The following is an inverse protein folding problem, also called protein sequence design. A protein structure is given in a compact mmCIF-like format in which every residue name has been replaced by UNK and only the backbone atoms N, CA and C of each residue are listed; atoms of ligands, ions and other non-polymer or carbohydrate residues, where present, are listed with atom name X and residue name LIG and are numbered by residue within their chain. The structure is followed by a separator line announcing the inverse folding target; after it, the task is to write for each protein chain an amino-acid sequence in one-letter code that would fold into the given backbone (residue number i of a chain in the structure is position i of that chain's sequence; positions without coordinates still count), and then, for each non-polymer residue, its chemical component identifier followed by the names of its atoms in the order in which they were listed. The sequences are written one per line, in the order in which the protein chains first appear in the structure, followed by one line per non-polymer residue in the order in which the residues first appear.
data_IF_522536718712
#
_entry.id   IF_522536718712
#
_cell.length_a   1.000
_cell.length_b   1.000
_cell.length_c   1.000
_cell.angle_alpha   90.00
_cell.angle_beta   90.00
_cell.angle_gamma   90.00
#
_symmetry.space_group_name_H-M   'P 1'
#
loop_
_entity.id
_entity.type
_entity.pdbx_description
1 polymer ?
#
# COMPACT_ATOMS: atom_id res chain seq x y z
N UNK A 1 23.76 13.21 -1.77
CA UNK A 1 24.23 13.86 -0.37
C UNK A 1 25.62 13.98 -1.01
N UNK A 2 26.26 15.31 -1.86
CA UNK A 2 27.69 15.55 -2.03
C UNK A 2 28.33 16.54 -1.21
N UNK A 3 29.61 15.72 -0.56
CA UNK A 3 29.95 16.50 0.26
C UNK A 3 31.27 17.38 0.00
N UNK A 4 32.30 18.52 -0.60
CA UNK A 4 33.22 18.64 -0.95
C UNK A 4 34.41 18.07 0.44
N UNK A 5 36.03 18.47 -0.32
CA UNK A 5 36.94 17.65 0.38
C UNK A 5 37.21 18.33 1.69
N UNK A 6 37.59 19.97 1.50
CA UNK A 6 37.71 21.02 2.34
C UNK A 6 36.39 20.90 3.13
N UNK A 7 35.22 21.18 2.98
CA UNK A 7 34.26 20.52 4.01
C UNK A 7 34.32 19.55 4.91
N UNK A 8 34.51 18.44 4.24
CA UNK A 8 34.80 17.21 5.34
C UNK A 8 36.38 17.26 6.00
N UNK A 9 37.27 17.97 5.60
CA UNK A 9 38.60 17.88 6.55
C UNK A 9 38.07 19.29 7.49
N UNK A 10 37.34 19.76 7.76
CA UNK A 10 36.75 21.07 8.44
C UNK A 10 36.78 20.52 9.68
N UNK A 11 37.26 21.09 11.07
CA UNK A 11 37.10 20.62 12.48
C UNK A 11 36.08 21.36 12.75
N UNK A 12 34.96 21.49 13.49
CA UNK A 12 34.21 21.80 13.73
C UNK A 12 33.14 21.20 14.97
N UNK A 13 32.08 22.06 15.88
CA UNK A 13 31.43 21.68 17.38
C UNK A 13 30.66 21.09 16.11
N UNK A 14 30.33 19.43 16.73
CA UNK A 14 28.95 18.86 16.11
C UNK A 14 27.96 18.52 17.30
N UNK A 15 26.93 19.18 16.34
CA UNK A 15 25.82 19.41 17.11
C UNK A 15 24.45 19.42 16.31
N UNK A 16 24.24 18.29 16.43
CA UNK A 16 22.96 17.77 15.78
C UNK A 16 21.29 17.89 16.22
N UNK A 17 20.70 18.75 15.56
CA UNK A 17 19.63 19.49 15.97
C UNK A 17 18.87 17.93 16.64
N UNK A 18 17.82 18.46 17.70
CA UNK A 18 17.17 17.35 17.73
C UNK A 18 15.97 17.20 17.31
N UNK A 19 15.86 18.36 16.54
CA UNK A 19 14.47 17.93 15.68
C UNK A 19 14.64 18.62 14.41
N UNK A 20 13.88 18.17 13.33
CA UNK A 20 14.13 18.74 11.84
C UNK A 20 13.25 19.36 11.22
N UNK A 21 12.96 20.29 10.84
CA UNK A 21 11.55 20.98 10.75
C UNK A 21 11.81 21.07 8.88
N UNK A 22 11.08 20.45 7.65
CA UNK A 22 11.21 20.98 6.53
C UNK A 22 10.12 21.79 6.07
N UNK A 23 10.32 22.84 5.32
CA UNK A 23 9.34 24.18 4.91
C UNK A 23 8.35 23.82 4.14
N UNK A 24 8.91 22.61 2.99
CA UNK A 24 8.28 22.35 1.69
C UNK A 24 7.38 21.10 1.89
N UNK A 25 7.55 20.45 2.55
CA UNK A 25 7.05 19.15 2.78
C UNK A 25 6.36 18.75 4.17
N UNK A 26 5.27 18.74 3.66
CA UNK A 26 4.52 18.82 5.27
C UNK A 26 2.79 17.20 5.40
N UNK A 27 3.74 15.96 5.31
CA UNK A 27 2.83 15.08 4.72
C UNK A 27 1.50 14.70 5.97
N UNK A 28 0.40 14.53 5.44
CA UNK A 28 -0.57 14.14 6.20
C UNK A 28 -0.77 12.98 6.62
N UNK A 29 -0.41 12.38 7.73
CA UNK A 29 -0.79 11.40 8.61
C UNK A 29 -1.80 11.08 9.16
N UNK A 30 -2.37 12.16 9.56
CA UNK A 30 -3.92 11.77 9.58
C UNK A 30 -5.21 11.55 8.62
N UNK A 31 -5.13 10.83 8.79
CA UNK A 31 -6.45 9.87 7.53
C UNK A 31 -7.52 11.23 8.27
N UNK A 32 -8.41 11.31 6.84
CA UNK A 32 -9.53 12.22 6.68
C UNK A 32 -10.93 11.45 7.39
N UNK A 33 -11.84 11.58 8.34
CA UNK A 33 -12.67 10.65 9.01
C UNK A 33 -14.02 10.54 8.09
N UNK A 34 -13.83 11.62 7.74
CA UNK A 34 -15.26 11.25 6.55
C UNK A 34 -14.99 10.18 5.79
N UNK A 35 -13.82 9.96 4.76
CA UNK A 35 -12.97 9.00 4.12
C UNK A 35 -13.34 8.14 5.12
N UNK A 36 -12.82 7.56 5.59
CA UNK A 36 -12.21 6.54 6.62
C UNK A 36 -14.05 5.75 6.60
N UNK A 37 -14.99 7.07 6.91
CA UNK A 37 -16.47 6.35 7.10
C UNK A 37 -17.16 5.91 6.19
N UNK A 38 -16.61 6.44 4.68
CA UNK A 38 -17.07 6.13 3.55
C UNK A 38 -16.50 4.79 3.24
N UNK A 39 -15.39 4.77 3.49
CA UNK A 39 -14.25 3.63 3.26
C UNK A 39 -15.10 2.74 4.09
N UNK A 40 -15.35 2.33 5.43
CA UNK A 40 -15.96 1.40 6.02
C UNK A 40 -17.82 1.16 5.77
N UNK A 41 -17.90 2.21 4.77
CA UNK A 41 -19.95 1.70 4.36
C UNK A 41 -19.62 0.75 3.18
N UNK A 42 -18.32 1.22 2.36
CA UNK A 42 -18.40 0.79 0.91
C UNK A 42 -17.49 -0.95 1.21
N UNK A 43 -17.16 -0.99 2.34
CA UNK A 43 -16.56 -2.65 2.93
C UNK A 43 -17.73 -3.48 3.67
N UNK A 44 -18.96 -2.48 4.29
CA UNK A 44 -20.36 -3.78 4.14
C UNK A 44 -20.85 -3.73 3.35
N UNK A 45 -20.68 -2.85 2.53
CA UNK A 45 -21.85 -3.46 1.19
C UNK A 45 -21.25 -3.98 0.01
N UNK A 46 -19.81 -3.94 -0.16
CA UNK A 46 -19.25 -5.02 -0.84
C UNK A 46 -19.12 -6.60 -0.69
N UNK A 47 -19.60 -7.15 -1.89
CA UNK A 47 -19.94 -8.81 -1.83
C UNK A 47 -18.51 -9.47 -2.08
N UNK A 48 -17.60 -8.30 -2.81
CA UNK A 48 -16.20 -9.54 -3.04
C UNK A 48 -15.25 -8.56 -2.75
N UNK A 49 -15.28 -7.94 -1.86
CA UNK A 49 -14.26 -7.06 -1.75
C UNK A 49 -12.68 -7.59 -1.92
N UNK A 50 -11.65 -6.89 -2.06
CA UNK A 50 -9.86 -7.50 -2.10
C UNK A 50 -9.26 -6.37 -1.82
N UNK A 51 -8.32 -6.90 -0.60
CA UNK A 51 -7.30 -5.66 -0.49
C UNK A 51 -5.76 -6.04 -1.83
N UNK A 52 -5.47 -5.13 -1.91
CA UNK A 52 -4.47 -4.86 -3.16
C UNK A 52 -3.11 -3.84 -2.40
N UNK A 53 -2.55 -4.41 -2.09
CA UNK A 53 -0.99 -4.85 -0.71
C UNK A 53 -0.03 -3.69 -1.54
N UNK A 54 0.09 -3.02 -1.78
CA UNK A 54 1.45 -2.35 -2.72
C UNK A 54 2.76 -2.13 -1.71
N UNK A 55 3.96 -1.16 -2.47
CA UNK A 55 5.31 -1.49 -1.97
C UNK A 55 4.87 -0.63 -0.41
N UNK A 56 4.05 0.78 -0.71
CA UNK A 56 4.10 1.45 0.54
C UNK A 56 3.63 0.93 1.93
N UNK A 57 3.00 -0.39 1.41
CA UNK A 57 2.79 -1.09 3.21
C UNK A 57 4.06 -1.33 3.86
N UNK A 58 5.26 -2.04 3.16
CA UNK A 58 6.58 -1.76 3.59
C UNK A 58 7.00 -0.85 4.28
N UNK A 59 7.24 -0.07 3.09
CA UNK A 59 7.90 0.79 3.35
C UNK A 59 7.59 2.14 4.52
N UNK A 60 5.81 1.66 4.66
CA UNK A 60 5.27 2.60 5.88
C UNK A 60 5.73 1.66 7.07
N UNK A 61 5.89 0.33 7.06
CA UNK A 61 6.22 -0.36 8.27
C UNK A 61 4.85 -0.72 8.96
N UNK A 62 3.74 -0.99 7.45
CA UNK A 62 2.55 -1.36 8.23
C UNK A 62 1.86 -2.67 8.05
N UNK A 63 2.64 -3.12 8.07
CA UNK A 63 2.79 -5.25 7.55
C UNK A 63 2.05 -5.46 9.47
N UNK A 64 2.09 -5.13 10.18
CA UNK A 64 1.65 -5.67 11.90
C UNK A 64 0.10 -4.96 12.03
N UNK A 65 -0.74 -3.71 11.37
CA UNK A 65 -1.66 -3.43 11.40
C UNK A 65 -2.74 -3.91 10.00
N UNK A 66 -2.18 -4.06 9.00
CA UNK A 66 -2.33 -4.85 7.56
C UNK A 66 -3.00 -6.22 7.97
N UNK A 67 -1.67 -7.06 8.59
CA UNK A 67 -2.92 -8.28 9.52
C UNK A 67 -3.81 -8.57 10.35
N UNK A 68 -3.88 -7.33 11.11
CA UNK A 68 -4.79 -7.12 11.93
C UNK A 68 -5.86 -6.92 11.10
N UNK A 69 -5.83 -6.11 10.22
CA UNK A 69 -7.03 -5.61 9.58
C UNK A 69 -7.71 -6.66 8.37
N UNK A 70 -6.68 -7.68 8.22
CA UNK A 70 -6.87 -8.79 7.05
C UNK A 70 -7.70 -9.80 8.30
N UNK A 71 -7.17 -10.20 9.55
CA UNK A 71 -8.27 -10.94 10.18
C UNK A 71 -9.00 -10.81 10.48
N UNK A 72 -9.29 -9.37 11.23
CA UNK A 72 -10.39 -8.54 11.84
C UNK A 72 -11.65 -8.89 10.60
N UNK A 73 -11.54 -8.58 9.32
CA UNK A 73 -12.38 -8.47 7.98
C UNK A 73 -12.52 -9.47 7.65
N UNK A 74 -11.38 -10.89 7.61
CA UNK A 74 -11.68 -11.77 6.39
C UNK A 74 -11.89 -11.73 5.62
N UNK A 75 -10.80 -10.41 4.58
CA UNK A 75 -11.02 -10.19 3.33
C UNK A 75 -10.02 -10.62 2.52
N UNK A 76 -9.40 -10.93 1.79
CA UNK A 76 -8.92 -12.01 1.28
C UNK A 76 -7.85 -10.54 0.41
N UNK A 77 -6.86 -11.13 0.26
CA UNK A 77 -5.64 -10.05 0.12
C UNK A 77 -4.70 -10.53 -0.75
N UNK A 78 -4.38 -9.59 -2.29
CA UNK A 78 -2.86 -9.80 -3.40
C UNK A 78 -2.08 -9.18 -2.97
N UNK A 79 -1.04 -9.46 -3.14
CA UNK A 79 0.51 -8.58 -3.02
C UNK A 79 1.04 -8.39 -4.56
N UNK A 80 1.59 -7.25 -4.65
CA UNK A 80 2.71 -6.67 -5.51
C UNK A 80 3.64 -7.40 -5.19
N UNK A 81 4.58 -7.55 -6.10
CA UNK A 81 6.12 -8.01 -6.12
C UNK A 81 6.66 -6.75 -4.80
N UNK A 82 6.29 -5.50 -4.59
CA UNK A 82 7.24 -4.93 -3.82
C UNK A 82 6.32 -5.19 -2.51
N UNK A 83 5.20 -5.80 -2.18
CA UNK A 83 4.34 -5.92 -1.06
C UNK A 83 4.59 -7.65 -0.53
N UNK A 84 5.64 -8.40 -1.34
CA UNK A 84 5.92 -9.56 -0.70
C UNK A 84 6.06 -9.61 0.58
N UNK A 85 5.23 -10.29 1.74
CA UNK A 85 5.55 -10.41 2.70
C UNK A 85 5.17 -9.42 3.74
N UNK A 86 4.11 -8.94 3.37
CA UNK A 86 3.38 -7.55 4.06
C UNK A 86 2.34 -8.54 4.73
N UNK A 87 1.94 -9.51 4.18
CA UNK A 87 1.34 -11.08 5.51
C UNK A 87 2.25 -11.68 5.37
N UNK A 88 2.00 -13.16 6.03
CA UNK A 88 2.47 -14.44 6.32
C UNK A 88 2.35 -15.54 4.86
N UNK A 89 3.25 -16.17 4.55
CA UNK A 89 3.42 -16.70 3.39
C UNK A 89 2.00 -18.12 3.55
N UNK A 90 1.79 -18.56 5.03
CA UNK A 90 1.00 -19.32 5.26
C UNK A 90 -0.07 -18.74 5.57
N UNK A 91 -0.44 -17.30 5.65
CA UNK A 91 -1.95 -16.95 5.94
C UNK A 91 -3.10 -17.09 4.77
N UNK A 92 -3.85 -18.03 5.31
CA UNK A 92 -5.53 -18.23 4.52
C UNK A 92 -5.68 -17.40 4.13
N UNK A 93 -5.60 -15.92 3.76
CA UNK A 93 -6.42 -14.96 3.50
C UNK A 93 -5.49 -14.50 2.44
N UNK A 94 -3.97 -14.72 2.04
CA UNK A 94 -3.07 -14.26 1.26
C UNK A 94 -3.18 -15.36 0.24
N UNK A 95 -3.43 -14.18 -1.07
CA UNK A 95 -3.67 -15.29 -2.62
C UNK A 95 -2.24 -15.09 -3.14
N UNK A 96 -1.42 -14.59 -2.45
CA UNK A 96 0.09 -14.60 -3.72
C UNK A 96 0.18 -13.30 -3.96
N UNK A 97 1.00 -13.41 -5.19
CA UNK A 97 1.36 -12.30 -5.85
C UNK A 97 0.14 -12.02 -6.90
N UNK A 98 -0.21 -11.13 -7.08
CA UNK A 98 -0.58 -10.17 -8.85
C UNK A 98 0.45 -9.80 -9.56
N UNK A 99 -0.26 -10.29 -10.67
CA UNK A 99 0.12 -9.67 -12.08
C UNK A 99 0.48 -10.72 -12.90
N UNK A 100 1.58 -10.31 -14.13
CA UNK A 100 2.40 -11.10 -15.53
C UNK A 100 2.84 -12.91 -14.60
N UNK A 101 3.22 -12.88 -13.65
CA UNK A 101 3.93 -13.84 -13.15
C UNK A 101 3.41 -13.98 -11.59
N UNK A 102 2.10 -13.30 -11.49
CA UNK A 102 1.45 -13.98 -10.17
C UNK A 102 0.54 -15.02 -10.07
N UNK A 103 0.06 -15.23 -9.08
CA UNK A 103 -1.33 -16.68 -8.68
C UNK A 103 -2.57 -16.43 -9.70
N UNK A 104 -2.69 -17.67 -10.45
CA UNK A 104 -3.84 -17.71 -10.80
C UNK A 104 -4.90 -17.06 -9.33
N UNK A 105 -5.31 -17.58 -8.40
CA UNK A 105 -6.30 -16.93 -7.23
C UNK A 105 -6.20 -15.36 -7.48
N UNK A 106 -4.74 -15.10 -7.20
CA UNK A 106 -4.92 -13.42 -7.58
C UNK A 106 -5.32 -12.77 -8.83
N UNK A 107 -4.77 -13.43 -10.01
CA UNK A 107 -5.25 -12.58 -11.08
C UNK A 107 -6.68 -12.51 -10.93
N UNK A 108 -7.19 -14.11 -10.73
CA UNK A 108 -8.94 -14.18 -10.48
C UNK A 108 -9.53 -13.61 -10.00
N UNK A 109 -9.14 -13.25 -8.31
CA UNK A 109 -9.69 -12.24 -7.54
C UNK A 109 -9.94 -10.57 -7.66
N UNK A 110 -9.00 -10.44 -8.53
CA UNK A 110 -8.41 -9.13 -9.07
C UNK A 110 -9.50 -8.34 -10.20
N UNK A 111 -9.49 -9.80 -11.05
CA UNK A 111 -10.22 -9.48 -12.02
C UNK A 111 -12.54 -9.02 -11.42
N UNK A 112 -12.30 -10.28 -10.79
CA UNK A 112 -13.60 -10.61 -10.31
C UNK A 112 -14.24 -9.56 -8.71
N UNK A 113 -13.20 -9.13 -8.51
CA UNK A 113 -13.53 -8.15 -7.26
C UNK A 113 -14.77 -7.12 -7.38
N UNK A 114 -15.67 -6.65 -6.91
CA UNK A 114 -16.69 -5.25 -6.62
C UNK A 114 -15.99 -4.17 -5.92
N UNK A 115 -15.12 -4.78 -5.10
CA UNK A 115 -14.69 -2.95 -4.28
C UNK A 115 -12.93 -4.08 -4.26
N UNK A 116 -11.75 -3.07 -4.36
CA UNK A 116 -10.74 -3.03 -4.60
C UNK A 116 -9.93 -2.05 -3.83
N UNK A 117 -9.31 -2.82 -2.83
CA UNK A 117 -8.81 -1.44 -1.84
C UNK A 117 -7.27 -1.69 -2.10
N UNK A 118 -6.36 -0.75 -2.78
CA UNK A 118 -5.54 -0.45 -2.90
C UNK A 118 -4.49 0.34 -1.47
N UNK A 119 -3.85 -0.30 -1.11
CA UNK A 119 -2.94 0.07 -0.05
C UNK A 119 -1.56 0.34 -0.43
N UNK A 120 -0.88 1.70 -0.29
CA UNK A 120 0.07 1.71 -0.81
C UNK A 120 0.96 1.48 -1.95
N UNK A 121 -0.39 1.19 -3.13
CA UNK A 121 0.50 0.57 -4.14
C UNK A 121 0.18 1.44 -5.66
N UNK A 122 1.38 1.45 -6.11
CA UNK A 122 1.15 2.36 -7.60
C UNK A 122 0.96 1.46 -8.85
N UNK A 123 -0.32 1.81 -9.74
CA UNK A 123 -0.45 1.14 -10.85
C UNK A 123 -0.10 0.55 -11.88
N UNK A 124 0.87 0.11 -11.49
CA UNK A 124 1.84 -0.03 -13.06
C UNK A 124 1.38 -1.16 -14.18
N UNK A 125 1.64 -1.02 -14.78
CA UNK A 125 1.63 -1.93 -16.32
C UNK A 125 2.18 -3.48 -16.36
N UNK A 126 2.71 -3.62 -15.73
CA UNK A 126 3.15 -5.26 -15.12
C UNK A 126 2.49 -5.66 -14.14
N UNK A 127 0.74 -4.99 -13.89
CA UNK A 127 0.30 -5.74 -12.93
C UNK A 127 -1.52 -5.61 -13.37
N UNK A 128 -1.22 -4.27 -13.51
CA UNK A 128 -2.32 -3.87 -14.87
C UNK A 128 -2.83 -4.45 -16.01
N UNK A 129 -1.81 -4.84 -16.65
CA UNK A 129 -1.89 -5.22 -18.11
C UNK A 129 -2.84 -4.08 -19.21
N UNK A 130 -3.73 -4.44 -19.58
CA UNK A 130 -4.69 -3.44 -20.25
C UNK A 130 -5.42 -3.38 -19.02
N UNK A 131 -5.60 -1.42 -18.50
CA UNK A 131 -6.07 -0.97 -17.85
C UNK A 131 -7.94 -1.11 -17.91
N UNK A 132 -8.48 -1.25 -19.14
CA UNK A 132 -9.80 -1.14 -19.13
C UNK A 132 -10.50 -2.58 -18.52
N UNK A 133 -9.31 -3.60 -18.27
CA UNK A 133 -9.91 -4.91 -17.52
C UNK A 133 -9.11 -5.46 -16.51
N UNK A 134 -8.73 -4.17 -15.92
CA UNK A 134 -8.22 -4.15 -14.47
C UNK A 134 -9.15 -3.98 -13.55
N UNK A 135 -9.82 -4.96 -12.90
CA UNK A 135 -10.57 -4.53 -12.02
C UNK A 135 -11.82 -4.11 -11.93
N UNK A 136 -12.38 -4.20 -13.03
CA UNK A 136 -13.51 -3.63 -14.32
C UNK A 136 -14.43 -3.43 -13.81
N UNK A 137 -14.96 -4.58 -12.69
CA UNK A 137 -16.34 -4.58 -11.49
C UNK A 137 -16.23 -3.88 -10.41
N UNK A 138 -14.94 -3.36 -9.89
CA UNK A 138 -14.50 -3.08 -9.02
C UNK A 138 -15.17 -1.46 -8.59
N UNK A 139 -15.37 -1.09 -7.43
CA UNK A 139 -14.90 0.08 -7.00
C UNK A 139 -13.73 0.30 -6.65
N UNK A 140 -12.96 1.26 -6.43
CA UNK A 140 -11.57 1.36 -6.55
C UNK A 140 -11.49 2.29 -5.50
N UNK A 141 -10.87 2.06 -4.06
CA UNK A 141 -10.54 2.54 -2.56
C UNK A 141 -8.74 2.67 -2.64
N UNK A 142 -8.48 3.85 -3.15
CA UNK A 142 -6.85 4.35 -3.06
C UNK A 142 -6.31 4.72 -2.16
N UNK A 143 -5.38 4.03 -1.15
CA UNK A 143 -4.82 4.97 0.35
C UNK A 143 -3.79 5.03 -0.42
N UNK A 144 -3.01 6.02 -0.35
CA UNK A 144 -1.31 6.77 -0.69
C UNK A 144 -1.43 8.03 0.70
N UNK A 145 0.33 8.04 0.61
CA UNK A 145 0.61 8.93 1.31
C UNK A 145 1.06 9.91 0.20
N UNK A 146 1.09 10.27 -1.11
CA UNK A 146 0.82 11.27 -1.71
C UNK A 146 -0.39 11.20 -2.63
N UNK A 147 -1.12 11.75 -1.66
CA UNK A 147 -3.00 11.50 -2.46
C UNK A 147 -3.46 12.66 -3.73
#
# INVERSE_FOLDING_TARGET
IDVPKDVSATLGLWEYPKEISMKTYKPVYKGNSKQIKKFAELLKEAKRPLFYLGGGCISSNASEQIRELVKFTKIPAVETLMALGTLRSDDVFNLKMAGMHGSYAANMALSECDLLVSVGARFDDRITGKTSEFAKHATIVHVDIDP
#
